data_IF_369914915616
#
_entry.id   IF_369914915616
#
_cell.length_a   1.000
_cell.length_b   1.000
_cell.length_c   1.000
_cell.angle_alpha   90.00
_cell.angle_beta   90.00
_cell.angle_gamma   90.00
#
_symmetry.space_group_name_H-M   'P 1'
#
loop_
_entity.id
_entity.type
_entity.pdbx_description
1 polymer ?
#
# COMPACT_ATOMS: atom_id res chain seq x y z
N UNK A 1 2.49 2.02 -20.55
CA UNK A 1 3.69 1.81 -19.65
C UNK A 1 3.67 0.34 -18.86
N UNK A 2 2.95 0.69 -17.97
CA UNK A 2 2.67 -0.59 -17.11
C UNK A 2 1.83 -1.78 -17.52
N UNK A 3 0.64 -1.60 -18.33
CA UNK A 3 -0.20 -2.47 -19.58
C UNK A 3 0.94 -3.60 -19.62
N UNK A 4 1.69 -3.63 -19.78
CA UNK A 4 3.15 -4.66 -20.50
C UNK A 4 3.75 -5.28 -19.73
N UNK A 5 3.89 -4.80 -18.05
CA UNK A 5 4.50 -5.09 -17.14
C UNK A 5 4.22 -6.91 -16.26
N UNK A 6 4.61 -7.71 -15.95
CA UNK A 6 4.32 -8.97 -15.42
C UNK A 6 3.82 -8.23 -13.69
N UNK A 7 2.83 -8.89 -13.29
CA UNK A 7 2.64 -8.65 -11.83
C UNK A 7 3.69 -8.52 -10.96
N UNK A 8 4.18 -9.31 -10.83
CA UNK A 8 5.88 -8.84 -9.64
C UNK A 8 6.37 -7.94 -9.99
N UNK A 9 6.42 -7.10 -11.52
CA UNK A 9 7.57 -6.02 -11.95
C UNK A 9 6.19 -5.20 -11.64
N UNK A 10 4.97 -5.23 -11.46
CA UNK A 10 3.77 -3.71 -10.66
C UNK A 10 4.25 -4.43 -9.21
N UNK A 11 4.26 -5.14 -8.67
CA UNK A 11 4.29 -5.00 -7.47
C UNK A 11 6.01 -4.19 -6.67
N UNK A 12 6.83 -4.80 -7.59
CA UNK A 12 8.26 -4.43 -7.07
C UNK A 12 8.26 -2.89 -7.43
N UNK A 13 7.78 -2.43 -8.49
CA UNK A 13 7.43 -0.58 -8.73
C UNK A 13 6.39 -0.23 -8.02
N UNK A 14 5.44 -0.59 -7.31
CA UNK A 14 4.67 -0.50 -6.54
C UNK A 14 5.27 -0.15 -4.82
N UNK A 15 6.51 -1.09 -4.60
CA UNK A 15 7.43 -0.94 -3.80
C UNK A 15 8.11 0.21 -3.66
N UNK A 16 8.77 0.70 -4.72
CA UNK A 16 9.53 1.95 -4.94
C UNK A 16 8.73 3.16 -4.87
N UNK A 17 7.45 3.04 -5.65
CA UNK A 17 6.61 4.49 -5.65
C UNK A 17 6.22 4.38 -4.34
N UNK A 18 5.89 4.06 -3.01
CA UNK A 18 5.48 4.05 -2.09
C UNK A 18 6.57 4.41 -1.08
N UNK A 19 7.77 3.60 -0.90
CA UNK A 19 8.65 4.30 -0.31
C UNK A 19 8.97 5.84 -0.75
N UNK A 20 9.28 6.47 -1.97
CA UNK A 20 9.40 7.73 -2.57
C UNK A 20 7.69 8.66 -1.69
N UNK A 21 6.38 8.45 -1.91
CA UNK A 21 5.40 8.66 -1.60
C UNK A 21 5.57 9.12 -0.43
N UNK A 22 6.20 8.20 0.93
CA UNK A 22 6.13 8.24 2.07
C UNK A 22 7.24 9.02 2.66
N UNK A 23 8.45 9.35 1.79
CA UNK A 23 9.70 10.85 1.79
C UNK A 23 8.59 11.36 1.43
N UNK A 24 8.82 11.78 0.41
CA UNK A 24 7.92 13.42 0.17
C UNK A 24 6.45 13.98 1.13
N UNK A 25 5.55 13.10 1.55
CA UNK A 25 4.63 13.38 2.35
C UNK A 25 5.37 13.71 3.79
N UNK A 26 6.57 13.04 4.16
CA UNK A 26 7.00 12.61 5.80
C UNK A 26 7.46 14.42 5.63
N UNK A 27 8.21 14.86 4.53
CA UNK A 27 9.43 16.48 3.87
C UNK A 27 8.83 17.39 3.70
N UNK A 28 6.89 17.16 3.87
CA UNK A 28 6.32 18.21 3.01
C UNK A 28 5.94 18.26 1.60
N UNK A 29 6.87 17.69 0.91
CA UNK A 29 6.42 18.17 -0.59
C UNK A 29 5.16 17.43 -1.20
N UNK A 30 4.42 18.33 -1.04
CA UNK A 30 2.69 17.93 -1.63
C UNK A 30 2.96 17.55 -2.95
N UNK A 31 3.23 18.43 -3.80
CA UNK A 31 3.30 18.09 -5.27
C UNK A 31 3.85 16.98 -5.55
N UNK A 32 5.27 16.74 -5.12
CA UNK A 32 6.00 15.00 -5.03
C UNK A 32 4.86 14.16 -4.74
N UNK A 33 4.23 14.21 -3.44
CA UNK A 33 3.65 12.86 -3.14
C UNK A 33 2.25 13.29 -4.25
N UNK A 34 1.43 14.04 -3.75
CA UNK A 34 0.81 14.23 -5.47
C UNK A 34 0.76 13.14 -6.31
N UNK A 35 1.79 13.08 -7.52
CA UNK A 35 2.55 12.58 -8.36
C UNK A 35 3.08 11.38 -8.27
N UNK A 36 3.49 10.55 -7.12
CA UNK A 36 3.71 9.45 -6.56
C UNK A 36 2.44 8.76 -6.31
N UNK A 37 1.10 9.39 -5.84
CA UNK A 37 0.10 8.64 -5.58
C UNK A 37 -0.45 8.41 -7.15
N UNK A 38 -0.37 9.69 -8.11
CA UNK A 38 -0.92 9.27 -9.48
C UNK A 38 -0.42 8.11 -9.72
N UNK A 39 0.37 7.91 -10.13
CA UNK A 39 1.50 6.92 -11.01
C UNK A 39 1.22 5.82 -9.43
N UNK A 40 1.00 5.59 -8.47
CA UNK A 40 0.75 3.86 -7.64
C UNK A 40 -0.92 3.87 -8.47
N UNK A 41 -1.85 5.05 -8.62
CA UNK A 41 -3.01 4.70 -8.90
C UNK A 41 -3.42 4.03 -10.29
N UNK A 42 -2.46 4.53 -11.41
CA UNK A 42 -1.99 3.81 -12.24
C UNK A 42 -2.18 2.44 -12.50
N UNK A 43 -0.70 1.84 -11.90
CA UNK A 43 -0.23 0.76 -11.69
C UNK A 43 -1.10 -0.18 -11.00
N UNK A 44 -2.38 0.34 -10.38
CA UNK A 44 -3.40 -0.43 -9.35
C UNK A 44 -4.21 -0.80 -10.44
N UNK A 45 -4.41 -0.37 -11.49
CA UNK A 45 -5.50 -0.52 -12.47
C UNK A 45 -5.10 -1.52 -13.42
N UNK A 46 -3.37 -2.21 -12.80
CA UNK A 46 -3.53 -3.22 -13.82
C UNK A 46 -2.91 -4.61 -13.35
N UNK A 47 -3.18 -4.33 -11.91
CA UNK A 47 -2.92 -5.76 -10.86
C UNK A 47 -4.22 -5.82 -10.28
N UNK A 48 -4.48 -7.39 -10.14
CA UNK A 48 -6.05 -8.08 -9.60
C UNK A 48 -6.27 -7.12 -8.20
N UNK A 49 -7.87 -7.52 -8.74
CA UNK A 49 -8.46 -6.31 -7.34
C UNK A 49 -8.15 -7.16 -6.15
N UNK A 50 -8.22 -8.36 -5.39
CA UNK A 50 -8.03 -8.81 -4.71
C UNK A 50 -6.18 -9.08 -3.73
N UNK A 51 -5.59 -7.93 -4.60
CA UNK A 51 -4.30 -7.38 -3.78
C UNK A 51 -4.77 -6.00 -3.23
N UNK A 52 -5.54 -5.50 -3.64
CA UNK A 52 -6.06 -4.50 -2.55
C UNK A 52 -5.40 -3.24 -2.94
N UNK A 53 -4.99 -2.48 -3.63
CA UNK A 53 -4.00 -1.41 -3.72
C UNK A 53 -4.53 -0.38 -3.38
N UNK A 54 -5.82 -0.28 -3.43
CA UNK A 54 -6.65 1.02 -2.87
C UNK A 54 -6.57 1.27 -1.84
N UNK A 55 -6.69 0.17 -0.55
CA UNK A 55 -6.67 -0.07 0.69
C UNK A 55 -4.94 0.36 1.36
N UNK A 56 -4.17 0.05 0.22
CA UNK A 56 -2.54 0.60 0.46
C UNK A 56 -2.68 1.78 0.12
N UNK A 57 -3.42 2.83 -0.57
CA UNK A 57 -2.96 3.93 -1.03
C UNK A 57 -3.82 4.68 0.35
N UNK A 58 -4.63 4.16 0.62
CA UNK A 58 -6.03 4.79 1.63
C UNK A 58 -4.86 5.14 3.01
N UNK A 59 -4.29 4.03 3.21
CA UNK A 59 -3.40 3.70 4.26
C UNK A 59 -2.32 4.52 4.50
N UNK A 60 -1.60 4.86 3.58
CA UNK A 60 -0.57 5.83 3.14
C UNK A 60 -0.99 6.97 3.24
N UNK A 61 -2.07 7.91 3.00
CA UNK A 61 -2.51 8.83 3.01
C UNK A 61 -3.26 9.15 3.78
N UNK A 62 -3.72 8.71 4.97
CA UNK A 62 -4.87 8.73 6.12
C UNK A 62 -4.17 10.21 6.76
N UNK A 63 -2.67 9.80 7.26
CA UNK A 63 -2.08 10.81 7.49
C UNK A 63 -1.99 10.74 9.04
N UNK A 64 -2.97 9.09 9.66
CA UNK A 64 -2.71 8.67 11.22
C UNK A 64 -1.51 8.68 11.49
N UNK A 65 -1.48 7.82 12.56
CA UNK A 65 0.20 6.88 13.20
C UNK A 65 -0.29 5.58 12.67
N UNK A 66 1.02 5.22 12.23
CA UNK A 66 1.14 3.92 11.55
C UNK A 66 0.25 4.30 9.81
N UNK A 67 0.17 5.01 9.50
CA UNK A 67 -0.37 5.02 8.39
C UNK A 67 1.09 4.12 7.31
N UNK A 68 2.26 4.79 7.15
CA UNK A 68 3.50 4.02 6.90
C UNK A 68 3.50 2.50 7.04
N UNK A 69 3.08 1.97 7.99
CA UNK A 69 3.01 -0.06 8.80
C UNK A 69 1.64 0.20 7.73
N UNK A 70 1.10 0.50 8.06
CA UNK A 70 -0.49 0.01 7.30
C UNK A 70 -0.67 -0.27 5.83
N UNK A 71 0.29 0.84 5.05
CA UNK A 71 0.69 0.87 3.68
C UNK A 71 1.33 -0.27 3.22
N UNK A 72 2.59 -0.52 4.44
CA UNK A 72 3.69 -1.50 3.87
C UNK A 72 2.94 -2.67 4.23
N UNK A 73 2.12 -2.99 5.14
CA UNK A 73 1.37 -4.45 5.26
C UNK A 73 0.56 -4.62 3.97
N UNK A 74 -0.53 -3.73 3.16
CA UNK A 74 -1.21 -3.98 2.58
C UNK A 74 -0.43 -4.33 0.96
N UNK A 75 0.98 -4.39 0.41
CA UNK A 75 1.93 -4.57 -0.15
C UNK A 75 2.68 -5.81 0.08
N UNK A 76 2.90 -5.88 1.37
CA UNK A 76 3.12 -7.38 1.68
C UNK A 76 2.10 -8.33 1.44
N UNK A 77 1.32 -8.19 1.67
CA UNK A 77 -0.22 -8.70 1.28
C UNK A 77 -0.30 -8.95 0.29
N UNK A 78 0.07 -8.07 -0.86
CA UNK A 78 -0.45 -8.13 -2.48
C UNK A 78 0.78 -9.33 -2.71
N UNK A 79 2.08 -9.25 -2.35
CA UNK A 79 3.33 -9.70 -2.70
C UNK A 79 2.76 -11.42 -2.10
N UNK A 80 2.13 -11.45 -0.84
CA UNK A 80 1.82 -12.59 -0.40
C UNK A 80 0.53 -13.55 -1.45
N UNK A 81 -0.52 -12.69 -1.58
CA UNK A 81 -1.64 -13.09 -2.58
C UNK A 81 -0.53 -13.41 -4.22
N UNK A 82 0.20 -12.98 -4.45
CA UNK A 82 0.73 -13.23 -5.94
C UNK A 82 1.37 -14.36 -5.52
N UNK A 83 2.04 -14.78 -4.46
CA UNK A 83 2.47 -16.20 -4.17
C UNK A 83 1.83 -17.18 -3.60
N UNK A 84 0.24 -17.19 -3.55
CA UNK A 84 -0.63 -17.65 -3.01
C UNK A 84 -0.05 -18.20 -1.42
N UNK A 85 0.30 -17.65 -0.99
CA UNK A 85 0.77 -17.55 0.82
C UNK A 85 -0.65 -17.49 1.39
N UNK A 86 -1.70 -18.31 1.39
CA UNK A 86 -2.51 -17.46 2.06
C UNK A 86 -2.64 -17.83 3.56
N UNK A 87 -1.50 -18.15 3.97
CA UNK A 87 -1.17 -18.72 5.88
C UNK A 87 -0.58 -16.88 5.77
N UNK A 88 0.18 -16.60 5.66
CA UNK A 88 1.14 -15.37 5.43
C UNK A 88 -0.10 -14.11 5.21
N UNK A 89 -0.80 -14.27 4.19
CA UNK A 89 -1.99 -13.32 4.37
C UNK A 89 -2.98 -12.81 5.58
N UNK A 90 -3.43 -14.00 6.56
CA UNK A 90 -3.66 -14.69 7.37
C UNK A 90 -3.15 -13.48 8.32
N UNK A 91 -1.54 -13.86 8.91
CA UNK A 91 -1.25 -13.23 9.61
C UNK A 91 -1.23 -11.68 9.33
N UNK A 92 -0.65 -11.34 8.01
CA UNK A 92 -0.24 -9.86 7.61
C UNK A 92 -2.35 -9.02 7.90
N UNK A 93 -3.77 -9.75 7.91
CA UNK A 93 -4.74 -9.19 7.81
C UNK A 93 -4.90 -9.03 10.04
N UNK A 94 -4.41 -9.87 10.43
CA UNK A 94 -4.71 -9.78 11.86
C UNK A 94 -3.37 -8.40 12.27
N UNK A 95 -2.67 -8.38 11.28
CA UNK A 95 -1.68 -7.23 12.37
C UNK A 95 -2.44 -5.79 11.45
N UNK A 96 -3.10 -5.93 10.37
CA UNK A 96 -3.79 -4.51 9.96
C UNK A 96 -4.66 -4.47 11.05
N UNK A 97 -4.97 -5.36 11.33
CA UNK A 97 -6.64 -5.14 12.50
C UNK A 97 -6.07 -4.65 13.50
N UNK A 98 -5.02 -5.13 13.75
CA UNK A 98 -4.42 -5.41 15.37
C UNK A 98 -4.02 -3.24 15.42
N UNK A 99 -3.19 -2.58 14.75
CA UNK A 99 -3.02 -1.28 14.26
C UNK A 99 -4.35 -0.59 14.01
N UNK A 100 -4.97 -0.93 12.74
CA UNK A 100 -6.71 -0.13 12.90
C UNK A 100 -7.49 -0.30 13.81
N UNK A 101 -7.68 -1.06 14.61
CA UNK A 101 -8.51 -0.96 15.85
C UNK A 101 -7.90 0.16 16.89
N UNK A 102 -6.67 0.51 17.40
CA UNK A 102 -6.33 1.12 18.08
C UNK A 102 -6.65 2.59 17.97
N UNK A 103 -7.76 3.00 16.99
CA UNK A 103 -8.35 4.25 17.16
C UNK A 103 -10.15 4.30 17.19
N UNK A 104 -10.71 3.63 17.69
CA UNK A 104 -11.57 3.36 18.37
C UNK A 104 -12.36 3.08 20.08
N UNK A 105 -11.45 4.33 20.69
CA UNK A 105 -11.07 4.51 22.01
C UNK A 105 -11.60 5.69 22.22
N UNK A 106 -11.76 6.90 21.99
CA UNK A 106 -12.06 8.14 22.34
C UNK A 106 -13.02 8.61 22.31
N UNK A 107 -14.22 8.76 23.29
CA UNK A 107 -15.07 9.36 23.89
C UNK A 107 -16.82 10.16 22.28
#
# INVERSE_FOLDING_TARGET
MYSMMSEPDLLTELTTLMGRFQYESSGGDTAGALESETKIRSIAKHVPENRRIDLMIEAAADGRAHSAKRAQLYLDRAFAMYREDYTRVHVIEKEIKAIGGSQSSAS
#
